data_IF_573794142773
#
_entry.id   IF_573794142773
#
_cell.length_a   1.000
_cell.length_b   1.000
_cell.length_c   1.000
_cell.angle_alpha   90.00
_cell.angle_beta   90.00
_cell.angle_gamma   90.00
#
_symmetry.space_group_name_H-M   'P 1'
#
loop_
_entity.id
_entity.type
_entity.pdbx_description
1 polymer ?
#
# COMPACT_ATOMS: atom_id res chain seq x y z
N UNK A 1 55.73 3.35 -7.82
CA UNK A 1 54.82 2.80 -9.15
C UNK A 1 54.13 2.92 -9.69
N UNK A 2 53.63 3.53 -10.62
CA UNK A 2 52.55 3.95 -12.18
C UNK A 2 51.42 2.41 -11.85
N UNK A 3 50.75 2.58 -10.80
CA UNK A 3 49.45 1.35 -10.42
C UNK A 3 48.59 1.88 -11.72
N UNK A 4 48.85 1.14 -12.95
CA UNK A 4 48.40 1.66 -14.18
C UNK A 4 46.78 0.07 -14.31
N UNK A 5 45.71 1.26 -14.44
CA UNK A 5 44.35 -0.11 -14.82
C UNK A 5 44.74 -1.49 -15.65
N UNK A 6 45.95 -1.72 -16.09
CA UNK A 6 45.99 -3.08 -16.54
C UNK A 6 46.94 -3.94 -15.73
N UNK A 7 47.27 -3.21 -14.79
CA UNK A 7 48.02 -4.34 -13.51
C UNK A 7 46.72 -4.59 -12.73
N UNK A 8 45.62 -4.42 -12.86
CA UNK A 8 44.82 -5.07 -11.96
C UNK A 8 44.14 -6.24 -12.34
N UNK A 9 44.08 -6.80 -11.46
CA UNK A 9 43.76 -8.73 -11.88
C UNK A 9 42.06 -8.32 -12.14
N UNK A 10 41.33 -9.37 -13.21
CA UNK A 10 40.29 -9.37 -13.71
C UNK A 10 39.25 -8.97 -12.30
N UNK A 11 39.23 -9.45 -11.18
CA UNK A 11 38.14 -9.49 -9.94
C UNK A 11 38.63 -7.89 -9.79
N UNK A 12 39.84 -7.87 -9.84
CA UNK A 12 39.46 -6.20 -9.51
C UNK A 12 39.18 -4.91 -10.38
N UNK A 13 39.24 -5.59 -11.28
CA UNK A 13 38.82 -4.65 -12.57
C UNK A 13 37.14 -4.57 -12.83
N UNK A 14 36.90 -5.97 -12.78
CA UNK A 14 35.41 -6.26 -12.04
C UNK A 14 34.68 -5.78 -11.31
N UNK A 15 35.39 -5.51 -9.89
CA UNK A 15 35.01 -4.50 -8.88
C UNK A 15 35.01 -3.54 -8.92
N UNK A 16 36.34 -2.92 -9.71
CA UNK A 16 36.18 -1.05 -9.99
C UNK A 16 35.34 -1.18 -10.85
N UNK A 17 34.72 -1.27 -11.93
CA UNK A 17 33.84 -1.25 -12.78
C UNK A 17 32.70 -1.09 -12.39
N UNK A 18 32.30 -1.98 -12.09
CA UNK A 18 30.67 -2.32 -10.55
C UNK A 18 30.64 -0.67 -9.60
N UNK A 19 31.87 -0.44 -9.26
CA UNK A 19 31.98 0.70 -8.48
C UNK A 19 31.41 2.01 -8.61
N UNK A 20 32.31 2.12 -9.93
CA UNK A 20 32.02 3.05 -10.77
C UNK A 20 30.75 3.36 -11.77
N UNK A 21 30.28 2.75 -11.58
CA UNK A 21 28.74 2.45 -12.49
C UNK A 21 27.45 2.09 -11.10
N UNK A 22 27.77 1.38 -10.49
CA UNK A 22 26.93 1.36 -9.55
C UNK A 22 26.33 2.28 -8.61
N UNK A 23 24.44 1.84 -8.87
CA UNK A 23 23.68 3.09 -8.28
C UNK A 23 23.78 3.03 -6.56
N UNK A 24 24.25 3.25 -6.09
CA UNK A 24 24.51 3.83 -4.28
C UNK A 24 23.08 3.23 -3.96
N UNK A 25 22.20 3.38 -4.54
CA UNK A 25 20.76 2.43 -4.31
C UNK A 25 20.68 1.11 -3.99
N UNK A 26 20.51 1.64 -5.96
CA UNK A 26 20.70 -0.11 -5.78
C UNK A 26 21.02 -1.11 -5.81
N UNK A 27 22.81 -0.56 -5.71
CA UNK A 27 23.79 -1.89 -4.60
C UNK A 27 23.26 -2.04 -3.50
N UNK A 28 22.95 -1.07 -2.84
CA UNK A 28 22.93 -1.55 -1.57
C UNK A 28 21.57 -2.11 -0.96
N UNK A 29 20.30 -2.23 -1.99
CA UNK A 29 18.76 -3.11 -2.23
C UNK A 29 18.85 -3.93 -2.32
N UNK A 30 19.62 -4.32 -3.40
CA UNK A 30 19.65 -5.94 -4.07
C UNK A 30 20.67 -6.78 -2.66
N UNK A 31 21.43 -6.10 -1.93
CA UNK A 31 23.06 -7.35 -1.36
C UNK A 31 22.19 -7.33 -0.04
N UNK A 32 21.44 -6.63 0.76
CA UNK A 32 20.59 -7.00 1.83
C UNK A 32 19.33 -7.96 2.08
N UNK A 33 18.49 -8.39 1.26
CA UNK A 33 17.38 -8.41 0.84
C UNK A 33 17.38 -10.23 0.29
N UNK A 34 18.71 -10.51 -0.39
CA UNK A 34 18.99 -11.92 -0.89
C UNK A 34 19.74 -12.82 0.58
N UNK A 35 19.12 -14.19 0.48
CA UNK A 35 18.87 -15.06 1.34
C UNK A 35 20.12 -15.27 1.63
N UNK A 36 20.88 -16.03 2.58
CA UNK A 36 22.12 -16.23 2.84
C UNK A 36 22.97 -17.21 1.68
N UNK A 37 22.24 -18.31 1.32
CA UNK A 37 22.20 -18.75 0.22
C UNK A 37 23.10 -18.25 -1.36
N UNK A 38 22.53 -17.11 -1.36
CA UNK A 38 23.56 -16.02 -2.44
C UNK A 38 24.88 -15.46 -2.74
N UNK A 39 25.09 -15.55 -1.06
CA UNK A 39 27.16 -15.02 -0.82
C UNK A 39 27.41 -15.91 -0.87
N UNK A 40 27.19 -17.03 -1.21
CA UNK A 40 27.99 -18.02 -1.64
C UNK A 40 28.28 -19.07 -3.14
N UNK A 41 27.46 -17.63 -3.91
CA UNK A 41 28.25 -17.86 -5.02
C UNK A 41 29.34 -17.40 -5.68
N UNK A 42 29.70 -18.54 -6.47
CA UNK A 42 31.44 -17.80 -6.86
C UNK A 42 31.55 -16.77 -8.06
N UNK A 43 31.11 -15.92 -8.21
CA UNK A 43 30.37 -14.79 -8.71
C UNK A 43 30.91 -13.51 -7.33
N UNK A 44 29.95 -14.00 -6.58
CA UNK A 44 29.86 -12.46 -5.59
C UNK A 44 31.40 -12.92 -4.53
N UNK A 45 31.73 -14.49 -4.43
CA UNK A 45 33.09 -14.29 -3.30
C UNK A 45 34.14 -13.56 -4.32
N UNK A 46 34.07 -13.48 -5.93
CA UNK A 46 35.53 -12.89 -6.55
C UNK A 46 35.44 -11.04 -6.47
N UNK A 47 33.92 -11.04 -6.87
CA UNK A 47 33.75 -9.61 -6.74
C UNK A 47 34.09 -9.28 -4.93
N UNK A 48 33.84 -9.93 -4.12
CA UNK A 48 34.26 -8.99 -2.63
C UNK A 48 35.66 -9.16 -2.25
N UNK A 49 36.05 -10.19 -3.08
CA UNK A 49 37.70 -10.46 -3.17
C UNK A 49 38.23 -9.08 -3.87
N UNK A 50 37.92 -9.14 -5.00
CA UNK A 50 38.05 -7.53 -5.37
C UNK A 50 38.08 -6.59 -4.75
N UNK A 51 36.91 -6.03 -4.24
CA UNK A 51 36.59 -5.31 -3.13
C UNK A 51 37.80 -4.74 -2.26
N UNK A 52 38.09 -6.08 -1.68
CA UNK A 52 38.78 -5.83 -0.27
C UNK A 52 39.95 -5.33 -1.39
N UNK A 53 40.13 -6.17 -1.94
CA UNK A 53 41.93 -6.01 -2.41
C UNK A 53 42.23 -4.40 -3.19
N UNK A 54 40.87 -4.18 -3.81
CA UNK A 54 40.98 -2.25 -4.11
C UNK A 54 40.93 -1.29 -2.98
N UNK A 55 40.50 -1.83 -1.78
CA UNK A 55 40.74 -1.04 -0.30
C UNK A 55 41.71 -1.09 0.11
N UNK A 56 42.92 -2.34 0.30
CA UNK A 56 43.99 -2.25 0.53
C UNK A 56 44.85 -1.24 -0.35
N UNK A 57 44.50 -1.36 -1.52
CA UNK A 57 45.27 -0.80 -3.09
C UNK A 57 44.81 0.91 -2.97
N UNK A 58 44.08 1.33 -1.89
CA UNK A 58 43.04 2.60 -1.58
C UNK A 58 42.23 3.59 -2.76
N UNK A 59 42.05 2.25 -4.18
CA UNK A 59 41.40 2.83 -4.81
C UNK A 59 39.39 2.48 -4.49
N UNK A 60 39.00 2.23 -3.24
CA UNK A 60 37.97 2.57 -2.82
C UNK A 60 38.10 2.69 -1.12
N UNK A 61 37.19 3.61 -0.66
CA UNK A 61 36.56 4.09 0.35
C UNK A 61 36.47 2.65 1.46
N UNK A 62 35.94 3.13 2.75
CA UNK A 62 35.71 2.33 3.34
C UNK A 62 34.36 2.15 3.01
N UNK A 63 33.23 2.98 2.33
CA UNK A 63 31.72 2.61 1.66
C UNK A 63 31.77 1.70 0.29
N UNK A 64 32.89 1.45 -0.74
CA UNK A 64 33.03 0.81 -1.66
C UNK A 64 32.89 2.07 -2.48
N UNK A 65 33.22 3.14 -2.30
CA UNK A 65 33.35 4.30 -3.29
C UNK A 65 34.67 4.69 -4.04
N UNK A 66 34.68 4.93 -5.04
CA UNK A 66 35.70 5.26 -5.93
C UNK A 66 36.41 6.27 -5.46
N UNK A 67 37.72 6.14 -5.11
CA UNK A 67 38.51 7.47 -4.58
C UNK A 67 39.62 7.76 -6.20
N UNK A 68 39.66 9.47 -6.15
CA UNK A 68 40.51 9.94 -6.82
C UNK A 68 41.40 9.17 -7.36
N UNK A 69 42.44 8.07 -7.02
CA UNK A 69 43.24 7.50 -7.35
C UNK A 69 42.97 6.64 -8.30
N UNK A 70 41.64 6.10 -7.71
CA UNK A 70 41.05 5.36 -8.30
C UNK A 70 40.48 5.81 -10.40
N UNK A 71 40.30 7.09 -10.15
CA UNK A 71 39.74 7.42 -11.63
C UNK A 71 41.17 8.35 -12.62
N UNK A 72 42.44 8.27 -11.72
CA UNK A 72 43.44 8.46 -12.07
C UNK A 72 44.35 7.30 -13.29
N UNK A 73 43.80 6.15 -12.21
CA UNK A 73 44.77 4.55 -13.27
C UNK A 73 43.76 4.52 -14.27
N UNK A 74 42.66 4.54 -14.59
CA UNK A 74 42.05 4.03 -15.44
C UNK A 74 42.49 5.03 -17.22
N UNK A 75 42.30 4.17 -18.21
CA UNK A 75 42.49 5.01 -19.50
C UNK A 75 41.06 5.70 -20.30
N UNK A 76 41.33 6.48 -21.01
CA UNK A 76 41.30 7.51 -21.31
C UNK A 76 39.49 7.19 -21.84
N UNK A 77 39.87 5.81 -22.51
CA UNK A 77 38.77 5.28 -23.09
C UNK A 77 37.53 4.90 -22.25
N UNK A 78 38.04 4.27 -20.98
CA UNK A 78 37.02 3.68 -19.75
C UNK A 78 36.15 5.50 -19.01
N UNK A 79 36.99 5.98 -18.90
CA UNK A 79 36.51 7.84 -18.01
C UNK A 79 35.83 7.95 -19.04
N UNK A 80 35.82 7.93 -20.57
CA UNK A 80 34.35 8.79 -21.67
C UNK A 80 33.22 7.72 -21.23
N UNK A 81 33.93 6.73 -21.28
CA UNK A 81 32.43 5.85 -20.76
C UNK A 81 31.66 6.05 -19.74
N UNK A 82 32.79 6.49 -18.68
CA UNK A 82 31.90 5.90 -16.92
C UNK A 82 31.59 7.62 -17.54
N UNK A 83 31.79 8.81 -18.04
CA UNK A 83 31.26 9.74 -18.13
C UNK A 83 29.74 9.79 -19.25
N UNK A 84 29.73 9.63 -19.44
CA UNK A 84 28.42 8.96 -20.38
C UNK A 84 27.87 8.21 -19.87
N UNK A 85 27.59 7.28 -19.45
CA UNK A 85 26.76 6.65 -18.76
C UNK A 85 26.40 7.26 -17.36
N UNK A 86 27.36 7.55 -16.79
CA UNK A 86 26.85 8.74 -15.41
C UNK A 86 26.11 9.98 -15.85
N UNK A 87 26.21 10.78 -17.07
CA UNK A 87 25.53 11.29 -17.69
C UNK A 87 24.09 11.13 -17.86
N UNK A 88 23.93 10.26 -18.48
CA UNK A 88 22.35 9.02 -19.04
C UNK A 88 21.49 8.87 -17.63
N UNK A 89 22.15 8.54 -16.77
CA UNK A 89 22.00 8.49 -15.36
C UNK A 89 21.48 9.10 -14.96
N UNK A 90 22.25 10.34 -14.77
CA UNK A 90 21.93 12.17 -14.36
C UNK A 90 20.75 12.21 -15.13
N UNK A 91 20.24 12.28 -16.20
CA UNK A 91 19.21 12.37 -17.13
C UNK A 91 17.86 11.85 -16.45
N UNK A 92 18.21 10.48 -16.25
CA UNK A 92 16.85 9.55 -16.18
C UNK A 92 16.49 9.73 -14.68
N UNK A 93 17.61 10.06 -13.39
CA UNK A 93 17.00 10.55 -12.57
C UNK A 93 16.53 12.20 -12.33
N UNK A 94 16.85 13.02 -13.42
CA UNK A 94 15.76 13.93 -13.35
C UNK A 94 14.18 13.76 -14.37
N UNK A 95 14.31 12.94 -15.31
CA UNK A 95 12.87 12.42 -15.50
C UNK A 95 12.46 12.34 -14.48
N UNK A 96 12.46 11.09 -13.62
CA UNK A 96 11.82 10.46 -12.87
C UNK A 96 11.35 11.10 -11.92
N UNK A 97 12.38 12.21 -11.58
CA UNK A 97 12.21 13.11 -10.66
C UNK A 97 11.00 14.41 -10.43
N UNK A 98 11.38 14.70 -11.91
CA UNK A 98 9.88 15.54 -12.75
C UNK A 98 8.74 14.58 -12.35
N UNK A 99 8.92 13.42 -12.91
CA UNK A 99 7.27 12.18 -13.29
C UNK A 99 6.99 12.52 -11.39
N UNK A 100 7.41 12.12 -10.87
CA UNK A 100 7.30 12.50 -9.57
C UNK A 100 7.39 13.10 -8.24
N UNK A 101 7.26 14.40 -9.01
CA UNK A 101 7.19 15.62 -8.73
C UNK A 101 5.52 15.77 -9.20
N UNK A 102 5.21 15.67 -10.51
CA UNK A 102 4.02 15.89 -10.87
C UNK A 102 3.23 14.93 -10.17
N UNK A 103 3.21 13.75 -10.25
CA UNK A 103 2.44 12.85 -9.38
C UNK A 103 2.41 13.27 -8.19
N UNK A 104 3.19 13.78 -7.18
CA UNK A 104 2.98 14.23 -5.96
C UNK A 104 1.91 15.25 -6.03
N UNK A 105 1.85 16.30 -6.79
CA UNK A 105 1.28 17.46 -7.50
C UNK A 105 -0.47 17.25 -7.78
N UNK A 106 -0.85 16.04 -8.71
CA UNK A 106 -1.83 15.20 -8.83
C UNK A 106 -2.72 15.21 -7.55
N UNK A 107 -1.62 13.97 -6.86
CA UNK A 107 -2.21 13.89 -5.36
C UNK A 107 -2.66 14.45 -4.53
N UNK A 108 -1.98 15.94 -4.32
CA UNK A 108 -2.57 16.91 -2.92
C UNK A 108 -3.15 17.29 -4.17
N UNK A 109 -3.57 17.96 -5.15
CA UNK A 109 -4.82 18.09 -5.92
C UNK A 109 -6.63 17.39 -5.62
N UNK A 110 -6.19 15.83 -5.76
CA UNK A 110 -7.00 14.90 -4.79
C UNK A 110 -7.24 15.12 -3.55
N UNK A 111 -6.05 15.22 -2.53
CA UNK A 111 -6.34 15.00 -1.38
C UNK A 111 -6.92 16.50 -1.24
N UNK A 112 -6.79 17.39 -1.56
CA UNK A 112 -7.62 19.00 -1.40
C UNK A 112 -9.14 18.72 -1.38
N UNK A 113 -9.12 18.31 -2.78
CA UNK A 113 -10.81 17.91 -3.12
C UNK A 113 -11.37 17.28 -2.32
N UNK A 114 -10.44 16.31 -1.93
CA UNK A 114 -11.36 15.02 -1.26
C UNK A 114 -12.08 15.43 0.37
N UNK A 115 -11.04 16.63 0.67
CA UNK A 115 -11.15 17.89 2.16
C UNK A 115 -12.12 18.16 1.67
N UNK A 116 -12.49 18.70 0.53
CA UNK A 116 -13.49 20.11 0.26
C UNK A 116 -14.82 18.96 0.25
N UNK A 117 -14.89 18.22 -0.79
CA UNK A 117 -16.29 17.21 -0.61
C UNK A 117 -16.50 16.60 1.00
N UNK A 118 -15.75 16.05 2.21
CA UNK A 118 -15.76 15.89 3.34
C UNK A 118 -16.28 16.77 4.17
N UNK A 119 -15.69 18.14 3.72
CA UNK A 119 -16.58 19.58 4.43
C UNK A 119 -17.88 19.76 3.97
N UNK A 120 -17.96 19.80 2.49
CA UNK A 120 -19.24 19.84 1.90
C UNK A 120 -20.30 18.92 3.01
N UNK A 121 -20.14 17.42 2.68
CA UNK A 121 -20.78 16.61 3.22
C UNK A 121 -21.17 16.69 4.86
N UNK A 122 -19.83 17.38 5.77
CA UNK A 122 -19.86 17.37 6.89
C UNK A 122 -21.33 18.77 7.27
N UNK A 123 -21.10 19.41 6.53
CA UNK A 123 -22.29 20.66 6.27
C UNK A 123 -23.90 20.31 6.12
N UNK A 124 -23.68 19.07 4.85
CA UNK A 124 -24.71 18.99 4.78
C UNK A 124 -25.65 17.91 5.73
N UNK A 125 -24.39 17.13 6.51
CA UNK A 125 -24.74 16.07 7.76
C UNK A 125 -25.52 16.88 8.69
N UNK A 126 -24.80 18.14 8.80
CA UNK A 126 -25.12 19.20 9.93
C UNK A 126 -26.63 19.77 10.05
N UNK A 127 -26.73 19.98 8.14
CA UNK A 127 -28.30 20.56 8.35
C UNK A 127 -29.29 19.35 7.85
N UNK A 128 -28.82 18.28 7.86
CA UNK A 128 -29.86 17.12 8.01
C UNK A 128 -30.40 17.39 9.65
N UNK A 129 -31.53 17.13 10.11
CA UNK A 129 -32.43 17.57 10.87
C UNK A 129 -31.18 17.25 12.77
N UNK A 130 -30.84 17.81 12.90
CA UNK A 130 -29.90 17.92 14.24
C UNK A 130 -30.68 16.76 15.47
N UNK A 131 -29.68 15.56 15.80
CA UNK A 131 -30.21 14.64 16.45
C UNK A 131 -30.92 15.77 17.52
N UNK A 132 -30.67 16.52 18.00
CA UNK A 132 -31.43 17.76 18.91
C UNK A 132 -32.66 17.42 18.75
N UNK A 133 -32.93 18.07 17.31
CA UNK A 133 -34.28 18.28 17.04
C UNK A 133 -35.28 17.27 16.83
N UNK A 134 -34.73 16.34 16.25
CA UNK A 134 -35.49 15.07 16.14
C UNK A 134 -35.93 13.92 17.62
N UNK A 135 -35.01 14.02 18.62
CA UNK A 135 -35.14 13.87 20.04
C UNK A 135 -36.29 15.14 20.98
N UNK A 136 -35.98 16.18 20.26
CA UNK A 136 -36.87 17.39 20.76
C UNK A 136 -38.49 16.96 20.40
N UNK A 137 -38.22 16.79 18.93
CA UNK A 137 -39.53 16.04 18.54
C UNK A 137 -40.57 14.70 19.05
N UNK A 138 -39.55 14.31 19.26
CA UNK A 138 -40.02 13.04 20.41
C UNK A 138 -40.72 12.96 21.48
N UNK A 139 -39.89 14.13 22.16
CA UNK A 139 -40.24 14.70 23.60
C UNK A 139 -41.68 14.81 23.28
N UNK A 140 -42.01 15.80 22.41
CA UNK A 140 -43.40 16.85 22.22
C UNK A 140 -44.04 15.69 21.37
N UNK A 141 -44.30 14.41 21.36
CA UNK A 141 -45.09 13.34 20.83
C UNK A 141 -45.10 12.63 21.75
N UNK A 142 -44.54 12.55 23.27
CA UNK A 142 -44.90 12.01 24.22
C UNK A 142 -44.05 9.81 24.15
N UNK A 143 -43.21 10.67 22.78
CA UNK A 143 -42.77 8.84 22.88
C UNK A 143 -41.78 9.04 23.79
N UNK A 144 -41.53 8.03 24.36
CA UNK A 144 -40.95 7.62 25.17
C UNK A 144 -39.96 6.74 25.07
N UNK A 145 -38.53 6.47 25.89
CA UNK A 145 -37.61 5.44 25.24
C UNK A 145 -37.77 4.03 25.46
N UNK A 146 -38.96 3.35 25.15
CA UNK A 146 -39.49 2.31 25.07
C UNK A 146 -40.28 2.29 23.63
N UNK A 147 -41.10 2.83 23.48
CA UNK A 147 -41.43 2.96 21.99
C UNK A 147 -40.67 3.45 21.42
N UNK A 148 -39.34 4.65 21.22
CA UNK A 148 -38.49 4.38 20.38
C UNK A 148 -37.28 2.69 20.26
N UNK A 149 -37.56 1.75 21.77
CA UNK A 149 -36.74 0.71 21.31
C UNK A 149 -38.00 -0.24 20.94
N UNK A 150 -39.10 0.13 21.13
CA UNK A 150 -40.63 -0.98 20.45
C UNK A 150 -40.69 -0.44 18.65
N UNK A 151 -39.73 0.59 18.19
CA UNK A 151 -40.34 0.80 17.22
C UNK A 151 -38.53 0.71 16.21
N UNK A 152 -37.75 0.40 17.08
CA UNK A 152 -36.43 -0.57 16.65
C UNK A 152 -36.27 -1.80 16.58
N UNK A 153 -37.28 -2.61 17.75
CA UNK A 153 -37.22 -3.46 17.71
C UNK A 153 -38.33 -4.18 16.86
N UNK A 154 -39.05 -3.14 16.60
CA UNK A 154 -40.08 -3.71 15.56
C UNK A 154 -40.00 -3.80 14.44
N UNK A 155 -38.68 -2.59 13.91
CA UNK A 155 -38.09 -2.85 12.32
C UNK A 155 -36.93 -3.59 12.14
N UNK A 156 -36.30 -4.46 13.58
CA UNK A 156 -35.29 -5.15 12.93
C UNK A 156 -36.38 -7.04 13.12
N UNK A 157 -37.34 -6.95 14.23
CA UNK A 157 -37.92 -8.45 13.99
C UNK A 157 -38.96 -8.26 12.64
N UNK A 158 -38.93 -7.71 12.36
CA UNK A 158 -40.20 -7.85 10.79
C UNK A 158 -39.07 -8.71 9.91
N UNK A 159 -37.84 -7.69 9.71
CA UNK A 159 -37.30 -8.61 8.74
C UNK A 159 -36.82 -9.57 9.39
N UNK A 160 -36.45 -10.13 10.46
CA UNK A 160 -36.00 -11.37 11.35
C UNK A 160 -37.16 -12.19 11.07
N UNK A 161 -38.58 -12.22 11.36
CA UNK A 161 -39.32 -12.98 10.96
C UNK A 161 -40.10 -13.09 9.49
N UNK A 162 -39.38 -12.27 8.86
CA UNK A 162 -39.58 -12.45 6.93
C UNK A 162 -38.45 -13.97 6.92
N UNK A 163 -37.40 -13.45 7.19
CA UNK A 163 -36.17 -14.50 6.67
C UNK A 163 -36.67 -15.57 7.12
N UNK A 164 -37.02 -15.85 8.56
CA UNK A 164 -37.23 -17.14 9.36
C UNK A 164 -38.63 -17.86 8.48
N UNK A 165 -39.59 -17.27 8.27
CA UNK A 165 -40.64 -17.27 6.80
C UNK A 165 -39.89 -17.89 5.72
N UNK A 166 -39.31 -17.64 5.23
CA UNK A 166 -39.07 -18.03 3.89
C UNK A 166 -37.97 -19.24 4.24
N UNK A 167 -37.04 -19.22 5.28
CA UNK A 167 -36.77 -20.52 5.61
C UNK A 167 -37.67 -21.74 5.88
N UNK A 168 -38.86 -21.06 6.78
CA UNK A 168 -39.54 -22.19 6.59
C UNK A 168 -40.35 -22.37 5.47
N UNK A 169 -40.10 -22.30 4.12
CA UNK A 169 -40.85 -22.29 2.42
C UNK A 169 -42.29 -21.24 2.65
N UNK A 170 -42.12 -20.09 3.47
CA UNK A 170 -43.15 -19.27 3.17
C UNK A 170 -42.83 -18.26 2.08
N UNK A 171 -43.65 -18.30 1.36
CA UNK A 171 -43.03 -16.58 0.01
C UNK A 171 -43.78 -15.76 0.85
N UNK A 172 -43.58 -14.52 1.60
CA UNK A 172 -44.31 -13.23 1.58
C UNK A 172 -43.88 -12.92 0.26
N UNK A 173 -45.22 -11.59 -0.08
CA UNK A 173 -45.61 -10.84 -0.96
C UNK A 173 -44.36 -9.60 -0.34
N UNK A 174 -43.78 -8.49 -1.63
CA UNK A 174 -43.47 -7.47 -0.82
C UNK A 174 -44.09 -6.53 -0.07
N UNK A 175 -45.41 -6.64 -0.29
CA UNK A 175 -46.15 -5.19 0.70
C UNK A 175 -46.70 -5.82 1.71
N UNK A 176 -46.76 -7.34 2.46
CA UNK A 176 -47.48 -7.72 3.53
C UNK A 176 -47.33 -6.69 4.96
N UNK A 177 -48.58 -6.38 5.64
CA UNK A 177 -48.77 -5.63 7.02
C UNK A 177 -47.48 -7.08 7.78
N UNK A 178 -47.35 -5.99 8.77
CA UNK A 178 -46.48 -6.87 10.12
C UNK A 178 -47.58 -8.04 10.88
N UNK A 179 -48.63 -7.28 11.35
CA UNK A 179 -49.84 -8.14 11.97
C UNK A 179 -49.60 -9.15 11.15
N UNK A 180 -49.91 -9.16 9.58
CA UNK A 180 -50.20 -10.61 8.68
C UNK A 180 -48.91 -11.64 8.86
N UNK A 181 -47.75 -11.12 8.26
CA UNK A 181 -46.57 -12.19 8.54
C UNK A 181 -46.62 -12.12 9.85
N UNK A 182 -46.54 -11.88 11.24
CA UNK A 182 -46.71 -12.51 12.80
C UNK A 182 -47.57 -13.63 12.74
N UNK A 183 -49.02 -13.62 12.41
CA UNK A 183 -50.15 -14.45 11.71
C UNK A 183 -49.22 -15.27 11.56
N UNK A 184 -49.15 -15.50 9.97
CA UNK A 184 -48.40 -16.33 9.44
C UNK A 184 -47.16 -17.61 10.21
N UNK A 185 -46.28 -16.79 10.73
CA UNK A 185 -45.23 -17.22 11.68
C UNK A 185 -45.87 -18.12 12.39
N UNK A 186 -47.13 -17.65 13.53
CA UNK A 186 -47.84 -18.57 14.57
C UNK A 186 -48.55 -19.18 13.72
N UNK A 187 -49.00 -19.51 12.18
CA UNK A 187 -49.66 -20.36 11.77
C UNK A 187 -48.62 -21.90 11.26
N UNK A 188 -47.64 -21.36 11.01
CA UNK A 188 -46.48 -22.21 10.55
C UNK A 188 -45.73 -23.01 11.50
N UNK A 189 -45.72 -22.36 12.70
CA UNK A 189 -44.74 -23.10 14.02
C UNK A 189 -46.23 -23.49 15.10
N UNK A 190 -46.96 -23.71 14.42
CA UNK A 190 -48.23 -24.08 15.52
C UNK A 190 -48.83 -25.69 14.06
N UNK A 191 -47.89 -26.02 12.95
CA UNK A 191 -47.95 -27.18 12.12
C UNK A 191 -46.31 -27.82 12.31
N UNK A 192 -45.26 -26.90 12.45
CA UNK A 192 -44.68 -27.61 13.13
C UNK A 192 -44.36 -28.86 13.47
N UNK A 193 -45.43 -28.72 14.90
CA UNK A 193 -45.15 -30.57 15.65
C UNK A 193 -45.85 -31.51 14.92
N UNK A 194 -46.66 -31.33 13.46
CA UNK A 194 -47.67 -31.92 12.80
C UNK A 194 -46.50 -32.47 12.07
N UNK A 195 -45.61 -32.06 11.35
CA UNK A 195 -44.71 -32.48 10.13
C UNK A 195 -43.52 -33.25 10.54
N UNK A 196 -43.14 -33.02 12.01
CA UNK A 196 -42.29 -34.63 12.19
C UNK A 196 -42.74 -35.96 12.61
N UNK A 197 -43.62 -36.00 12.58
CA UNK A 197 -44.58 -37.50 12.90
C UNK A 197 -44.83 -37.81 11.14
#
# INVERSE_FOLDING_TARGET
>A
MSDSYESLNDEEKAALWGSLLADPAAGRLMLKRLTPSYSKSTYYRYYNQGIDSLKQKGLLDTSQNPVEIAFRILPLSMLKQVIETLRARVQRMEEDGRKSMQRSLELEYEVRSLRDQVDKQGIELENVRPLQSLIQSFEKSQVDDNWIRASIALNLVEPAIKKKLEELGVKLPAQTKFGEIYSQLLQVLKEIPNRLC
#
